data_IF_985943686219
#
_entry.id   IF_985943686219
#
_cell.length_a   1.000
_cell.length_b   1.000
_cell.length_c   1.000
_cell.angle_alpha   90.00
_cell.angle_beta   90.00
_cell.angle_gamma   90.00
#
_symmetry.space_group_name_H-M   'P 1'
#
loop_
_entity.id
_entity.type
_entity.pdbx_description
1 polymer ?
#
# COMPACT_ATOMS: atom_id res chain seq x y z
N UNK A 1 -17.47 -31.42 -19.35
CA UNK A 1 -17.71 -30.11 -17.96
C UNK A 1 -18.45 -29.37 -18.28
N UNK A 2 -19.20 -29.90 -17.01
CA UNK A 2 -20.74 -28.91 -16.67
C UNK A 2 -20.83 -27.42 -16.52
N UNK A 3 -21.70 -26.52 -17.39
CA UNK A 3 -21.48 -24.77 -16.86
C UNK A 3 -22.45 -25.13 -15.65
N UNK A 4 -22.27 -24.02 -15.01
CA UNK A 4 -22.49 -23.45 -14.24
C UNK A 4 -23.20 -22.34 -13.88
N UNK A 5 -22.49 -21.28 -15.29
CA UNK A 5 -22.74 -20.28 -15.28
C UNK A 5 -23.30 -19.85 -16.83
N UNK A 6 -24.09 -19.85 -17.02
CA UNK A 6 -24.56 -19.82 -18.92
C UNK A 6 -24.47 -18.42 -18.94
N UNK A 7 -24.24 -17.48 -18.32
CA UNK A 7 -23.85 -15.63 -18.94
C UNK A 7 -22.52 -15.38 -17.69
N UNK A 8 -21.47 -15.49 -18.27
CA UNK A 8 -19.93 -14.52 -17.11
C UNK A 8 -19.59 -13.90 -17.85
N UNK A 9 -18.32 -13.27 -17.12
CA UNK A 9 -17.42 -12.55 -17.53
C UNK A 9 -16.45 -12.71 -16.68
N UNK A 10 -15.23 -12.83 -17.45
CA UNK A 10 -13.59 -13.09 -16.88
C UNK A 10 -13.49 -10.87 -17.30
N UNK A 11 -12.54 -10.92 -16.35
CA UNK A 11 -12.19 -9.43 -16.59
C UNK A 11 -10.63 -9.57 -16.14
N UNK A 12 -9.67 -9.33 -17.07
CA UNK A 12 -8.33 -9.00 -16.73
C UNK A 12 -8.27 -6.91 -16.48
N UNK A 13 -7.96 -6.82 -15.19
CA UNK A 13 -7.37 -5.54 -14.89
C UNK A 13 -6.40 -4.77 -14.84
N UNK A 14 -6.05 -4.06 -15.27
CA UNK A 14 -4.93 -3.25 -15.37
C UNK A 14 -5.19 -1.83 -15.06
N UNK A 15 -4.04 -1.05 -14.47
CA UNK A 15 -3.92 0.71 -14.74
C UNK A 15 -4.95 1.12 -15.59
N UNK A 16 -5.04 1.18 -16.29
CA UNK A 16 -5.85 1.87 -17.46
C UNK A 16 -6.77 1.28 -18.07
N UNK A 17 -7.35 -0.08 -18.24
CA UNK A 17 -7.89 -0.48 -18.99
C UNK A 17 -8.49 -2.21 -18.58
N UNK A 18 -9.68 -2.15 -18.46
CA UNK A 18 -9.81 -3.53 -18.81
C UNK A 18 -10.64 -4.17 -19.54
N UNK A 19 -9.97 -5.09 -19.81
CA UNK A 19 -10.31 -6.35 -20.77
C UNK A 19 -11.23 -7.24 -20.15
N UNK A 20 -12.53 -7.18 -20.98
CA UNK A 20 -13.80 -7.80 -20.84
C UNK A 20 -14.02 -9.14 -21.38
N UNK A 21 -14.04 -10.11 -20.62
CA UNK A 21 -14.77 -11.75 -22.12
C UNK A 21 -15.65 -11.99 -21.35
N UNK A 22 -16.91 -11.84 -22.30
CA UNK A 22 -18.24 -12.10 -21.79
C UNK A 22 -18.32 -13.25 -22.34
N UNK A 23 -18.74 -14.55 -21.72
CA UNK A 23 -19.16 -15.94 -22.32
C UNK A 23 -21.02 -16.46 -22.10
N UNK A 24 -21.16 -16.81 -22.78
CA UNK A 24 -22.67 -17.20 -23.06
C UNK A 24 -23.06 -18.06 -23.46
N UNK A 25 -24.04 -19.15 -23.18
CA UNK A 25 -24.52 -20.01 -23.65
C UNK A 25 -25.96 -20.12 -24.55
N UNK A 26 -25.90 -20.37 -25.84
CA UNK A 26 -27.62 -20.22 -26.54
C UNK A 26 -27.33 -21.15 -27.27
N UNK A 27 -28.39 -22.13 -27.26
CA UNK A 27 -29.13 -22.95 -27.69
C UNK A 27 -28.21 -24.36 -27.95
N UNK A 28 -27.14 -24.08 -26.77
CA UNK A 28 -25.82 -25.11 -26.21
C UNK A 28 -24.79 -25.18 -26.82
N UNK A 29 -24.76 -24.20 -27.83
CA UNK A 29 -23.40 -23.33 -28.40
C UNK A 29 -22.90 -22.55 -27.53
N UNK A 30 -21.32 -22.32 -27.00
CA UNK A 30 -21.03 -21.18 -26.87
C UNK A 30 -20.55 -20.32 -27.13
N UNK A 31 -20.44 -18.57 -27.60
CA UNK A 31 -20.28 -17.85 -27.38
C UNK A 31 -19.54 -16.69 -26.63
N UNK A 32 -18.11 -15.93 -26.93
CA UNK A 32 -17.54 -15.07 -26.46
C UNK A 32 -17.83 -13.94 -26.77
N UNK A 33 -17.37 -13.34 -26.62
CA UNK A 33 -17.17 -11.68 -26.81
C UNK A 33 -16.25 -11.00 -26.36
N UNK A 34 -15.07 -10.13 -26.94
CA UNK A 34 -14.30 -9.25 -25.73
C UNK A 34 -14.31 -7.98 -25.87
N UNK A 35 -14.62 -7.15 -25.35
CA UNK A 35 -14.39 -5.56 -24.94
C UNK A 35 -13.33 -5.37 -23.96
N UNK A 36 -12.65 -4.11 -24.83
CA UNK A 36 -12.10 -3.05 -24.01
C UNK A 36 -12.28 -1.93 -23.58
N UNK A 37 -12.11 -1.57 -21.84
CA UNK A 37 -13.00 -0.47 -21.25
C UNK A 37 -12.13 -0.24 -20.35
N UNK A 38 -11.63 1.98 -20.51
CA UNK A 38 -10.56 2.48 -19.59
C UNK A 38 -11.35 2.30 -17.98
N UNK A 39 -10.48 2.32 -17.17
CA UNK A 39 -10.74 2.52 -15.88
C UNK A 39 -11.29 3.85 -15.16
N UNK A 40 -11.41 4.79 -15.47
CA UNK A 40 -12.33 5.84 -15.04
C UNK A 40 -13.63 5.61 -15.57
N UNK A 41 -14.50 6.11 -14.24
CA UNK A 41 -15.50 6.15 -13.79
C UNK A 41 -16.49 5.23 -15.08
N UNK A 42 -16.54 6.30 -15.74
CA UNK A 42 -17.57 6.19 -17.58
C UNK A 42 -17.21 5.07 -18.11
N UNK A 43 -16.08 4.59 -17.99
CA UNK A 43 -15.37 3.44 -18.83
C UNK A 43 -16.21 2.57 -17.95
N UNK A 44 -16.15 2.07 -16.63
CA UNK A 44 -17.06 1.26 -16.11
C UNK A 44 -17.66 1.21 -15.61
N UNK A 45 -18.61 1.89 -15.79
CA UNK A 45 -20.28 2.30 -15.96
C UNK A 45 -20.38 1.76 -17.32
N UNK A 46 -19.80 2.15 -18.14
CA UNK A 46 -20.12 1.42 -19.64
C UNK A 46 -19.71 -0.37 -19.47
N UNK A 47 -18.51 -0.45 -18.78
CA UNK A 47 -18.78 -1.93 -18.51
C UNK A 47 -19.98 -2.74 -17.90
N UNK A 48 -19.97 -1.78 -17.00
CA UNK A 48 -21.24 -2.76 -16.06
C UNK A 48 -22.94 -2.60 -16.61
N UNK A 49 -23.26 -1.57 -17.90
CA UNK A 49 -24.16 -1.11 -18.57
C UNK A 49 -24.09 -2.45 -19.90
N UNK A 50 -23.36 -2.12 -20.15
CA UNK A 50 -23.17 -3.37 -20.76
C UNK A 50 -22.99 -4.63 -20.76
N UNK A 51 -22.52 -5.58 -19.28
CA UNK A 51 -22.84 -6.57 -18.46
C UNK A 51 -24.19 -6.94 -18.05
N UNK A 52 -25.05 -5.61 -18.19
CA UNK A 52 -26.04 -5.86 -17.36
C UNK A 52 -27.47 -6.12 -18.83
N UNK A 53 -27.33 -5.15 -19.64
CA UNK A 53 -27.68 -5.52 -21.13
C UNK A 53 -27.99 -6.68 -21.31
N UNK A 54 -26.13 -7.56 -21.42
CA UNK A 54 -26.36 -8.86 -21.63
C UNK A 54 -26.69 -10.10 -20.44
N UNK A 55 -27.33 -9.34 -19.32
CA UNK A 55 -27.49 -10.36 -18.38
C UNK A 55 -26.62 -11.24 -17.52
N UNK A 56 -25.69 -10.78 -18.03
CA UNK A 56 -24.47 -11.34 -16.89
C UNK A 56 -24.12 -11.63 -15.56
N UNK A 57 -24.54 -12.75 -14.90
CA UNK A 57 -25.03 -13.02 -13.89
C UNK A 57 -23.67 -12.83 -12.34
N UNK A 58 -22.28 -13.60 -12.94
CA UNK A 58 -21.43 -13.34 -12.75
C UNK A 58 -20.32 -12.86 -13.31
N UNK A 59 -18.98 -11.92 -12.58
CA UNK A 59 -18.01 -12.00 -13.08
C UNK A 59 -16.72 -12.09 -12.41
N UNK A 60 -15.43 -12.66 -12.72
CA UNK A 60 -14.17 -12.95 -11.86
C UNK A 60 -13.24 -12.12 -12.58
N UNK A 61 -12.01 -11.62 -11.64
CA UNK A 61 -11.05 -10.57 -11.70
C UNK A 61 -10.05 -11.17 -10.90
N UNK A 62 -8.53 -11.10 -11.35
CA UNK A 62 -7.59 -11.07 -10.37
C UNK A 62 -7.12 -10.24 -9.66
N UNK A 63 -7.19 -10.53 -8.31
CA UNK A 63 -6.51 -9.72 -7.03
C UNK A 63 -5.26 -8.53 -7.02
N UNK A 64 -4.64 -8.74 -8.06
CA UNK A 64 -3.36 -8.00 -8.13
C UNK A 64 -3.30 -6.82 -8.10
N UNK A 65 -2.92 -6.77 -7.12
CA UNK A 65 -2.49 -4.61 -7.34
C UNK A 65 -3.65 -3.87 -6.49
N UNK A 66 -3.98 -2.78 -6.71
CA UNK A 66 -5.17 -1.73 -6.28
C UNK A 66 -6.10 -1.69 -7.07
N UNK A 67 -6.26 -1.83 -8.35
CA UNK A 67 -6.80 -1.35 -9.73
C UNK A 67 -8.48 -2.20 -9.46
N UNK A 68 -8.25 -3.95 -9.22
CA UNK A 68 -9.61 -4.77 -9.26
C UNK A 68 -10.40 -3.55 -7.96
N UNK A 69 -10.04 -2.92 -7.23
CA UNK A 69 -11.27 -2.10 -6.10
C UNK A 69 -12.12 -1.28 -6.82
N UNK A 70 -11.21 -0.80 -7.61
CA UNK A 70 -12.83 0.36 -8.59
C UNK A 70 -13.75 -0.29 -9.41
N UNK A 71 -13.07 -1.69 -10.19
CA UNK A 71 -13.81 -2.43 -10.90
C UNK A 71 -15.19 -3.06 -10.07
N UNK A 72 -14.66 -3.52 -8.53
CA UNK A 72 -15.51 -4.43 -7.38
C UNK A 72 -16.36 -3.31 -7.37
N UNK A 73 -16.02 -1.98 -6.56
CA UNK A 73 -17.15 -1.16 -6.35
C UNK A 73 -18.30 -0.75 -7.42
N UNK A 74 -18.37 -1.23 -8.32
CA UNK A 74 -18.18 -0.32 -9.39
C UNK A 74 -19.56 -1.69 -10.23
N UNK A 75 -19.28 -2.18 -10.34
CA UNK A 75 -19.83 -3.85 -10.60
C UNK A 75 -20.63 -5.00 -9.73
N UNK A 76 -20.49 -4.47 -7.91
CA UNK A 76 -20.95 -6.05 -7.17
C UNK A 76 -22.07 -5.14 -6.92
N UNK A 77 -22.91 -4.30 -6.99
CA UNK A 77 -24.35 -3.90 -6.72
C UNK A 77 -25.12 -4.65 -8.03
N UNK A 78 -24.43 -4.68 -9.26
CA UNK A 78 -25.29 -5.63 -10.32
C UNK A 78 -24.85 -6.73 -10.60
N UNK A 79 -24.48 -7.78 -9.89
CA UNK A 79 -23.78 -8.75 -10.42
C UNK A 79 -22.85 -9.40 -9.26
N UNK A 80 -23.22 -10.86 -8.98
CA UNK A 80 -22.13 -11.31 -8.15
C UNK A 80 -20.49 -11.48 -8.52
N UNK A 81 -19.40 -10.93 -7.49
CA UNK A 81 -17.72 -10.82 -8.42
C UNK A 81 -16.89 -12.09 -7.93
N UNK A 82 -16.49 -12.58 -7.90
CA UNK A 82 -15.11 -13.35 -8.17
C UNK A 82 -13.81 -12.74 -8.12
N UNK A 83 -13.80 -12.09 -6.78
CA UNK A 83 -12.44 -11.77 -6.77
C UNK A 83 -10.96 -13.12 -6.04
N UNK A 84 -10.27 -12.81 -7.41
CA UNK A 84 -9.57 -14.38 -7.10
C UNK A 84 -7.97 -14.20 -6.78
N UNK A 85 -7.62 -14.99 -6.06
CA UNK A 85 -6.10 -14.69 -5.35
C UNK A 85 -5.25 -15.45 -6.75
N UNK A 86 -4.49 -14.52 -7.65
CA UNK A 86 -3.42 -14.55 -8.69
C UNK A 86 -2.55 -16.41 -8.93
N UNK A 87 -2.30 -16.74 -7.63
CA UNK A 87 -1.82 -17.93 -7.83
C UNK A 87 -2.45 -19.17 -7.71
N UNK A 88 -4.55 -18.96 -8.04
CA UNK A 88 -5.02 -19.83 -7.36
C UNK A 88 -5.41 -19.84 -9.53
N UNK A 89 -5.06 -18.88 -10.15
CA UNK A 89 -5.23 -18.62 -11.56
C UNK A 89 -3.98 -19.20 -12.39
N UNK A 90 -2.97 -18.82 -11.27
CA UNK A 90 -2.06 -19.29 -12.86
C UNK A 90 -1.26 -21.11 -12.28
N UNK A 91 -1.73 -21.39 -11.20
CA UNK A 91 -1.42 -23.08 -10.97
C UNK A 91 -1.86 -23.89 -12.31
N UNK A 92 -2.63 -23.75 -13.28
CA UNK A 92 -2.56 -24.30 -14.38
C UNK A 92 -1.80 -24.11 -15.33
N UNK A 93 -0.70 -25.16 -15.55
CA UNK A 93 0.14 -25.15 -16.25
C UNK A 93 0.09 -24.71 -18.02
N UNK A 94 1.09 -23.68 -18.48
CA UNK A 94 1.46 -23.54 -19.85
C UNK A 94 0.96 -22.08 -20.59
N UNK A 95 0.54 -21.21 -20.16
CA UNK A 95 0.08 -19.70 -20.96
C UNK A 95 1.13 -18.69 -20.55
N UNK A 96 1.21 -17.73 -22.06
CA UNK A 96 1.57 -16.48 -22.17
C UNK A 96 1.16 -15.85 -23.34
N UNK A 97 -0.15 -15.03 -23.01
CA UNK A 97 -0.68 -13.65 -23.55
C UNK A 97 -1.89 -13.28 -22.71
N UNK A 98 -1.65 -11.95 -22.60
CA UNK A 98 -2.77 -11.06 -22.04
C UNK A 98 -3.89 -10.77 -22.52
N UNK A 99 -4.55 -11.01 -23.48
CA UNK A 99 -6.00 -11.75 -24.02
C UNK A 99 -6.42 -12.58 -23.53
N UNK A 100 -5.47 -13.81 -23.35
CA UNK A 100 -5.99 -15.41 -22.77
C UNK A 100 -6.05 -15.30 -21.19
N UNK A 101 -6.33 -13.94 -20.66
CA UNK A 101 -6.31 -14.14 -18.83
C UNK A 101 -7.76 -13.69 -18.89
N UNK A 102 -8.36 -13.20 -19.63
CA UNK A 102 -9.93 -12.25 -19.09
C UNK A 102 -10.98 -13.93 -20.05
N UNK A 103 -10.09 -14.49 -21.12
CA UNK A 103 -10.99 -15.24 -21.56
C UNK A 103 -10.61 -16.43 -20.82
N UNK A 104 -9.66 -16.79 -20.08
CA UNK A 104 -9.25 -18.02 -18.91
C UNK A 104 -10.03 -18.01 -17.83
N UNK A 105 -10.58 -16.89 -17.73
CA UNK A 105 -10.63 -16.53 -16.37
C UNK A 105 -12.46 -16.85 -16.46
N UNK A 106 -13.07 -16.17 -17.48
CA UNK A 106 -14.53 -16.56 -17.90
C UNK A 106 -14.32 -18.22 -18.49
N UNK A 107 -13.85 -18.96 -18.61
CA UNK A 107 -13.96 -20.64 -18.90
C UNK A 107 -13.56 -20.81 -17.48
N UNK A 108 -12.18 -20.58 -16.31
CA UNK A 108 -12.77 -21.06 -15.27
C UNK A 108 -13.97 -20.83 -14.21
N UNK A 109 -14.67 -19.48 -14.52
CA UNK A 109 -15.72 -19.39 -13.95
C UNK A 109 -16.86 -19.81 -14.38
N UNK A 110 -17.16 -20.29 -15.38
CA UNK A 110 -18.31 -20.61 -16.11
C UNK A 110 -18.21 -21.99 -15.62
N UNK A 111 -17.43 -22.95 -15.50
CA UNK A 111 -16.94 -24.35 -14.38
C UNK A 111 -17.01 -24.41 -13.36
N UNK A 112 -17.33 -23.39 -12.50
CA UNK A 112 -16.80 -23.13 -11.09
C UNK A 112 -15.64 -23.76 -10.46
N UNK A 113 -14.24 -23.46 -11.40
CA UNK A 113 -13.32 -23.72 -11.01
C UNK A 113 -12.41 -22.71 -10.05
N UNK A 114 -13.00 -21.54 -10.00
CA UNK A 114 -12.78 -20.26 -9.22
C UNK A 114 -13.20 -20.48 -7.43
N UNK A 115 -12.20 -20.44 -6.76
CA UNK A 115 -12.13 -20.06 -5.03
C UNK A 115 -12.64 -18.52 -5.09
N UNK A 116 -13.89 -17.84 -4.80
CA UNK A 116 -13.89 -16.47 -4.82
C UNK A 116 -12.59 -16.07 -3.39
N UNK A 117 -12.49 -15.06 -2.97
CA UNK A 117 -11.89 -14.06 -2.17
C UNK A 117 -12.80 -14.20 -0.88
N UNK A 118 -12.17 -14.19 0.29
CA UNK A 118 -13.10 -13.20 1.32
C UNK A 118 -12.73 -11.62 1.19
N UNK A 119 -14.14 -11.20 0.84
CA UNK A 119 -14.79 -9.85 0.36
C UNK A 119 -15.19 -8.90 2.06
N UNK A 120 -14.53 -8.56 2.85
CA UNK A 120 -15.06 -7.85 3.63
C UNK A 120 -16.09 -6.76 3.55
N UNK A 121 -17.24 -6.22 4.59
CA UNK A 121 -18.12 -5.35 4.46
C UNK A 121 -17.45 -4.20 3.96
N UNK A 122 -18.46 -3.16 3.42
CA UNK A 122 -17.45 -1.88 3.49
C UNK A 122 -17.39 -1.24 4.89
N UNK A 123 -17.88 -1.48 5.70
CA UNK A 123 -17.44 -1.42 7.06
C UNK A 123 -15.89 -1.44 7.56
N UNK A 124 -15.75 -2.75 7.32
CA UNK A 124 -14.71 -3.62 7.40
C UNK A 124 -13.07 -3.11 6.29
N UNK A 125 -13.74 -2.70 5.15
CA UNK A 125 -12.64 -2.32 4.32
C UNK A 125 -11.69 -1.03 5.00
N UNK A 126 -13.08 -0.31 5.00
CA UNK A 126 -12.46 1.76 5.94
C UNK A 126 -11.64 1.16 6.83
N UNK A 127 -12.22 0.18 7.90
CA UNK A 127 -11.62 0.50 9.32
C UNK A 127 -9.91 -0.70 8.99
N UNK A 128 -9.93 -1.53 7.98
CA UNK A 128 -8.81 -2.55 7.65
C UNK A 128 -8.01 -0.98 6.62
N UNK A 129 -8.25 0.05 6.29
CA UNK A 129 -7.48 0.69 5.45
C UNK A 129 -6.63 1.99 6.32
N UNK A 130 -7.93 2.17 7.41
CA UNK A 130 -7.14 3.06 8.77
C UNK A 130 -6.06 2.28 9.27
N UNK A 131 -6.38 1.29 9.80
CA UNK A 131 -5.69 0.71 10.55
C UNK A 131 -3.79 0.10 10.18
N UNK A 132 -4.49 -0.25 8.81
CA UNK A 132 -2.72 -0.18 7.67
C UNK A 132 -2.07 0.83 7.83
N UNK A 133 -2.94 2.15 7.21
CA UNK A 133 -2.25 2.85 6.97
C UNK A 133 -1.33 3.58 8.69
N UNK A 134 -2.22 3.42 10.06
CA UNK A 134 -1.44 3.52 11.33
C UNK A 134 -0.47 2.97 11.45
N UNK A 135 -0.62 1.10 11.04
CA UNK A 135 0.40 0.44 11.04
C UNK A 135 1.72 1.17 10.05
N UNK A 136 1.79 1.13 9.02
CA UNK A 136 2.90 1.74 8.21
C UNK A 136 3.18 2.87 8.56
N UNK A 137 2.33 4.06 9.11
CA UNK A 137 3.04 5.37 9.21
C UNK A 137 4.05 5.10 11.02
N UNK A 138 3.46 4.62 11.70
CA UNK A 138 4.48 4.31 12.85
C UNK A 138 5.85 3.10 12.61
N UNK A 139 5.55 2.66 11.62
CA UNK A 139 6.32 1.67 11.09
C UNK A 139 7.68 2.78 10.38
N UNK A 140 7.37 3.61 9.74
CA UNK A 140 7.50 4.94 8.82
C UNK A 140 8.50 5.95 9.72
N UNK A 141 7.85 6.36 10.45
CA UNK A 141 8.59 7.29 11.93
C UNK A 141 9.56 6.64 12.32
N UNK A 142 9.31 5.49 13.19
CA UNK A 142 10.47 4.07 13.25
C UNK A 142 11.58 3.85 12.43
N UNK A 143 11.29 3.85 11.14
CA UNK A 143 12.49 3.84 10.47
C UNK A 143 12.80 5.32 10.16
N UNK A 144 12.58 6.06 10.10
CA UNK A 144 13.05 7.95 9.98
C UNK A 144 13.70 8.13 11.42
N UNK A 145 13.33 7.57 12.58
CA UNK A 145 14.16 7.83 13.95
C UNK A 145 15.33 6.83 13.78
N UNK A 146 15.25 5.79 12.92
CA UNK A 146 16.32 5.17 13.44
C UNK A 146 17.42 5.45 12.41
N UNK A 147 16.92 6.51 11.57
CA UNK A 147 18.19 6.49 10.69
C UNK A 147 18.39 8.22 11.40
N UNK A 148 18.00 9.05 11.99
CA UNK A 148 18.77 9.94 12.71
C UNK A 148 19.31 9.44 13.77
N UNK A 149 18.95 8.35 14.56
CA UNK A 149 20.20 7.44 15.68
C UNK A 149 21.73 7.38 14.48
N UNK A 150 21.55 7.13 13.60
CA UNK A 150 22.22 6.62 12.66
C UNK A 150 23.47 7.54 12.35
N UNK A 151 22.69 8.95 12.38
CA UNK A 151 23.03 9.93 12.05
C UNK A 151 24.41 10.30 13.22
N UNK A 152 23.36 10.35 14.31
CA UNK A 152 24.56 10.90 15.67
C UNK A 152 24.90 10.09 16.01
N UNK A 153 25.20 8.46 15.76
CA UNK A 153 26.65 7.22 15.77
C UNK A 153 27.36 8.07 14.95
N UNK A 154 27.36 8.14 13.75
CA UNK A 154 28.10 7.86 12.79
C UNK A 154 28.78 9.29 13.11
N UNK A 155 28.66 11.01 13.92
CA UNK A 155 29.36 11.77 13.98
C UNK A 155 29.82 11.38 15.81
N UNK A 156 29.80 10.52 16.05
CA UNK A 156 30.27 10.05 17.66
C UNK A 156 29.82 10.39 18.80
N UNK A 157 28.53 11.06 18.36
CA UNK A 157 26.78 11.47 19.39
C UNK A 157 26.02 10.64 19.71
N UNK A 158 26.52 10.33 21.19
CA UNK A 158 25.77 9.52 22.01
C UNK A 158 24.45 9.71 23.11
N UNK A 159 23.97 10.65 22.29
CA UNK A 159 22.54 11.20 22.49
C UNK A 159 21.28 10.71 23.42
N UNK A 160 21.18 9.44 22.53
CA UNK A 160 19.93 8.08 23.00
C UNK A 160 20.65 7.38 23.88
N UNK A 161 21.69 7.47 24.48
CA UNK A 161 22.50 7.08 26.13
C UNK A 161 22.08 7.52 26.91
N UNK A 162 21.67 8.49 26.83
CA UNK A 162 21.81 9.69 27.98
C UNK A 162 19.55 9.88 27.97
N UNK A 163 19.38 10.33 27.36
CA UNK A 163 17.98 10.96 27.47
C UNK A 163 17.13 9.26 27.00
N UNK A 164 16.04 9.39 27.75
CA UNK A 164 15.05 7.95 27.68
C UNK A 164 14.52 8.46 25.65
N UNK A 165 14.06 9.42 25.65
CA UNK A 165 13.39 9.94 24.13
C UNK A 165 13.92 11.23 23.49
N UNK A 166 14.94 10.84 22.56
CA UNK A 166 15.54 11.58 21.73
C UNK A 166 15.05 12.57 20.74
N UNK A 167 13.28 11.73 21.07
CA UNK A 167 12.36 12.85 19.66
C UNK A 167 11.41 13.83 20.97
N UNK A 168 12.03 13.86 21.75
CA UNK A 168 11.48 14.96 23.04
C UNK A 168 12.04 15.95 22.57
N UNK A 169 11.01 17.20 23.64
CA UNK A 169 11.51 18.62 23.44
C UNK A 169 13.41 18.61 23.54
N UNK A 170 13.50 18.63 24.43
CA UNK A 170 15.48 18.35 24.53
C UNK A 170 15.85 17.75 23.78
N UNK A 171 15.67 16.51 23.30
CA UNK A 171 16.35 15.80 22.48
C UNK A 171 16.21 16.67 20.57
N UNK A 172 15.04 17.07 20.16
CA UNK A 172 14.46 17.78 19.20
C UNK A 172 15.43 18.94 19.27
N UNK A 173 15.28 20.00 20.19
CA UNK A 173 16.08 21.01 20.40
C UNK A 173 17.82 20.80 20.23
N UNK A 174 18.30 20.04 20.85
CA UNK A 174 19.81 19.68 20.80
C UNK A 174 20.17 19.47 19.20
N UNK A 175 19.62 18.90 18.78
CA UNK A 175 19.59 18.12 17.04
C UNK A 175 19.33 19.26 16.09
N UNK A 176 19.06 20.32 16.70
CA UNK A 176 17.98 21.40 15.42
C UNK A 176 19.65 21.90 15.58
N UNK A 177 19.64 22.22 16.96
CA UNK A 177 21.08 23.24 16.98
C UNK A 177 22.60 23.01 16.45
N UNK A 178 22.40 21.42 16.49
CA UNK A 178 23.63 20.55 16.03
C UNK A 178 23.56 20.76 14.37
N UNK A 179 22.21 20.31 14.23
CA UNK A 179 22.39 20.41 12.64
C UNK A 179 22.27 22.28 11.88
N UNK A 180 22.06 23.23 12.70
CA UNK A 180 22.71 25.00 12.26
C UNK A 180 23.63 24.69 12.34
N UNK A 181 24.72 24.15 13.31
CA UNK A 181 26.36 24.45 13.44
C UNK A 181 26.41 24.70 14.82
N UNK A 182 25.56 24.32 15.37
CA UNK A 182 26.33 24.56 17.25
C UNK A 182 27.06 23.43 17.61
N UNK A 183 28.17 23.71 18.09
CA UNK A 183 29.20 22.23 18.23
C UNK A 183 29.68 22.00 19.88
N UNK A 184 29.25 23.00 20.14
CA UNK A 184 29.79 23.35 21.89
C UNK A 184 28.74 22.66 22.80
N UNK A 185 29.76 21.45 23.67
CA UNK A 185 28.37 20.43 23.98
C UNK A 185 27.74 20.87 25.07
N UNK A 186 28.76 21.76 25.64
CA UNK A 186 28.27 22.76 27.08
C UNK A 186 26.81 23.45 26.72
N UNK A 187 26.80 24.14 25.52
CA UNK A 187 25.79 25.01 24.68
C UNK A 187 24.84 23.94 24.51
N UNK A 188 24.88 22.97 23.97
CA UNK A 188 23.86 21.81 23.39
C UNK A 188 23.01 21.09 24.81
N UNK A 189 23.90 20.79 25.77
CA UNK A 189 23.71 20.32 26.68
C UNK A 189 22.77 21.90 27.76
N UNK A 190 22.70 22.61 27.69
CA UNK A 190 22.27 23.74 28.37
C UNK A 190 20.88 23.51 27.31
N UNK A 191 20.13 23.30 25.82
CA UNK A 191 18.99 23.72 25.50
C UNK A 191 18.37 22.04 26.22
N UNK A 192 18.78 21.88 27.35
CA UNK A 192 18.00 20.25 28.08
C UNK A 192 17.27 21.10 28.82
N UNK A 193 15.74 20.65 28.77
CA UNK A 193 14.83 21.07 29.66
C UNK A 193 15.30 20.82 31.20
N UNK A 194 15.07 21.46 32.38
CA UNK A 194 15.32 21.48 33.80
C UNK A 194 15.06 20.05 34.07
N UNK A 195 14.65 19.27 33.80
CA UNK A 195 14.45 17.52 34.47
C UNK A 195 15.64 16.73 34.00
N UNK A 196 16.32 17.56 33.16
CA UNK A 196 17.26 16.53 32.60
C UNK A 196 19.05 17.48 32.96
N UNK A 197 18.77 18.45 34.14
CA UNK A 197 19.76 18.96 34.63
C UNK A 197 20.83 18.40 35.43
N UNK A 198 19.83 17.00 35.95
CA UNK A 198 21.01 16.11 36.85
C UNK A 198 22.01 14.93 35.77
N UNK A 199 22.20 15.11 34.35
CA UNK A 199 22.34 14.78 33.62
C UNK A 199 23.46 15.87 32.67
N UNK A 200 23.37 16.82 33.12
CA UNK A 200 23.86 17.89 32.68
C UNK A 200 25.87 17.03 32.10
N UNK A 201 26.14 16.40 33.40
CA UNK A 201 27.55 16.09 32.78
C UNK A 201 27.85 15.07 31.89
N UNK A 202 26.83 14.28 31.90
CA UNK A 202 26.49 12.93 30.83
C UNK A 202 25.93 13.05 29.60
N UNK A 203 25.38 14.59 29.41
CA UNK A 203 24.76 15.18 28.44
C UNK A 203 26.26 15.62 27.43
N UNK A 204 26.62 16.26 28.18
CA UNK A 204 28.08 17.26 28.00
C UNK A 204 29.09 15.84 27.01
N UNK A 205 29.00 15.04 27.46
CA UNK A 205 30.26 13.67 27.37
C UNK A 205 29.61 13.41 26.30
N UNK A 206 27.96 12.67 25.88
CA UNK A 206 27.57 12.19 25.00
C UNK A 206 27.29 13.27 23.80
N UNK A 207 27.66 14.36 23.97
CA UNK A 207 27.39 15.77 22.45
C UNK A 207 28.82 15.77 22.22
N UNK A 208 30.00 15.29 22.94
CA UNK A 208 31.44 14.95 21.85
C UNK A 208 31.39 14.32 20.74
N UNK A 209 31.63 14.82 19.80
CA UNK A 209 31.68 14.63 18.49
C UNK A 209 31.39 15.13 17.30
N UNK A 210 31.61 14.87 16.50
CA UNK A 210 32.47 15.71 14.81
C UNK A 210 31.44 15.39 14.25
N UNK A 211 30.36 16.12 14.03
CA UNK A 211 28.99 16.32 12.60
C UNK A 211 29.96 16.59 11.46
N UNK A 212 29.84 16.45 10.74
CA UNK A 212 30.22 16.77 9.31
C UNK A 212 28.95 17.95 8.42
N UNK A 213 29.32 18.60 7.75
CA UNK A 213 28.33 19.30 6.51
C UNK A 213 27.21 18.13 6.53
N UNK A 214 27.51 17.42 5.59
CA UNK A 214 26.36 16.39 5.26
C UNK A 214 25.77 15.42 6.24
N UNK A 215 25.95 15.14 6.93
CA UNK A 215 25.55 14.44 8.44
C UNK A 215 24.44 16.13 8.77
N UNK A 216 24.93 16.73 9.33
CA UNK A 216 24.10 18.19 9.93
C UNK A 216 22.66 18.56 9.06
N UNK A 217 23.03 18.07 7.56
CA UNK A 217 22.60 18.07 6.26
C UNK A 217 21.15 17.13 6.70
N UNK A 218 21.77 16.02 6.53
CA UNK A 218 20.96 15.05 6.46
C UNK A 218 20.04 14.57 8.12
N UNK A 219 20.54 15.67 9.16
CA UNK A 219 19.82 15.46 10.37
C UNK A 219 19.17 16.33 10.35
N UNK A 220 19.02 18.02 9.58
CA UNK A 220 17.62 18.76 9.54
C UNK A 220 16.44 17.81 8.65
N UNK A 221 16.53 17.90 7.76
CA UNK A 221 15.61 16.81 6.50
C UNK A 221 14.94 15.85 7.72
N UNK A 222 15.69 14.67 8.30
CA UNK A 222 15.12 14.16 8.97
C UNK A 222 13.88 14.44 9.66
N UNK A 223 14.75 15.44 10.76
CA UNK A 223 13.63 16.01 11.67
C UNK A 223 12.61 16.79 10.97
N UNK A 224 12.97 17.30 9.84
CA UNK A 224 11.61 18.43 9.49
C UNK A 224 10.63 16.90 9.12
N UNK A 225 11.04 15.97 8.60
CA UNK A 225 9.88 15.22 8.42
C UNK A 225 9.15 14.22 9.22
N UNK A 226 10.05 14.46 10.56
CA UNK A 226 9.25 14.04 11.93
C UNK A 226 8.67 14.55 12.31
N UNK A 227 8.93 15.86 12.72
CA UNK A 227 8.53 16.88 13.32
C UNK A 227 7.18 18.34 12.80
N UNK A 228 7.23 18.33 11.44
CA UNK A 228 5.90 18.62 10.79
C UNK A 228 4.74 17.69 11.12
#
# INVERSE_FOLDING_TARGET
MEVLYPCCCGLDVHQGSVVACLSRVESGQRHKEVREFATHTTGLTALRDWLIAEQCTQAAMESTGVYWRMVYRRLAASMELFVVNAQHIKAVPGRKSDIRDAEWIVDLLQHGLLQKSYMPSGEQQELRDLTRLRATLVQDRARLVNRVHKVLEEAGIKLSSVISDSMGVSGQAIMYALAAGEHDPQRLAALAHASLRRKHDQLVTALQGDIQADQAFLLRELLGVITA
#
